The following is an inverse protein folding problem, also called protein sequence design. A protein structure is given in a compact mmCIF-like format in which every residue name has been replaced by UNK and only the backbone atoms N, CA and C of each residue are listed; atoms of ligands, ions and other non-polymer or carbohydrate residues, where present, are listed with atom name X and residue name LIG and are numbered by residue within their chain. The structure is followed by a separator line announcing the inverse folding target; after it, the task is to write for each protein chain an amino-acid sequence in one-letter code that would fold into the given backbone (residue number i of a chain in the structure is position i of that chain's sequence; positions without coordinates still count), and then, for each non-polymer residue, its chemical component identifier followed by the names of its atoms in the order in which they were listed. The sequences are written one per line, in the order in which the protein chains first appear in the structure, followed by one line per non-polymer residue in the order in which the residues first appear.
data_IF_110066743573
#
_entry.id   IF_110066743573
#
_cell.length_a   1.000
_cell.length_b   1.000
_cell.length_c   1.000
_cell.angle_alpha   90.00
_cell.angle_beta   90.00
_cell.angle_gamma   90.00
#
_symmetry.space_group_name_H-M   'P 1'
#
loop_
_entity.id
_entity.type
_entity.pdbx_description
1 polymer ?
#
# COMPACT_ATOMS: atom_id res chain seq x y z
N UNK A 1 -16.74 -7.08 19.65
CA UNK A 1 -16.83 -6.02 19.03
C UNK A 1 -17.14 -4.81 18.93
N UNK A 2 -16.28 -3.51 19.82
CA UNK A 2 -17.26 -2.49 19.35
C UNK A 2 -18.30 -2.25 18.70
N UNK A 3 -19.17 -1.80 19.32
CA UNK A 3 -20.34 -1.04 18.49
C UNK A 3 -19.81 0.37 17.96
N UNK A 4 -19.80 0.67 16.46
CA UNK A 4 -19.47 1.64 15.94
C UNK A 4 -20.97 2.51 16.47
N UNK A 5 -21.18 3.58 17.03
CA UNK A 5 -21.90 4.40 16.95
C UNK A 5 -22.26 5.65 15.75
N UNK A 6 -23.20 6.29 15.41
CA UNK A 6 -22.58 7.22 14.44
C UNK A 6 -22.12 8.69 15.06
N UNK A 7 -21.25 8.68 14.29
CA UNK A 7 -20.72 10.26 14.87
C UNK A 7 -21.16 11.28 14.00
N UNK A 8 -21.86 12.26 14.69
CA UNK A 8 -21.97 13.58 14.07
C UNK A 8 -21.09 14.91 13.92
N UNK A 9 -20.93 15.24 12.91
CA UNK A 9 -20.04 16.41 12.94
C UNK A 9 -20.84 17.73 12.13
N UNK A 10 -20.08 18.89 12.24
CA UNK A 10 -20.57 20.36 11.73
C UNK A 10 -19.54 19.86 10.77
N UNK A 11 -19.25 20.42 9.34
CA UNK A 11 -18.45 20.82 8.86
C UNK A 11 -18.77 22.16 7.96
N UNK A 12 -17.62 23.30 7.40
CA UNK A 12 -17.80 24.06 6.92
C UNK A 12 -17.56 24.14 5.76
N UNK A 13 -17.90 24.12 4.59
CA UNK A 13 -17.49 24.26 3.34
C UNK A 13 -17.24 25.49 2.69
N UNK A 14 -15.92 25.60 1.59
CA UNK A 14 -15.86 27.01 1.02
C UNK A 14 -17.40 26.98 0.36
N UNK A 15 -17.89 28.08 -0.28
CA UNK A 15 -18.76 28.33 -1.09
C UNK A 15 -19.01 27.51 -2.74
N UNK A 16 -17.99 27.67 -2.73
CA UNK A 16 -18.25 26.98 -4.37
C UNK A 16 -18.02 25.07 -3.86
N UNK A 17 -17.45 24.78 -3.39
CA UNK A 17 -17.24 23.57 -2.88
C UNK A 17 -19.08 23.56 -2.58
N UNK A 18 -19.80 24.28 -1.92
CA UNK A 18 -20.96 24.06 -1.21
C UNK A 18 -21.94 23.85 -2.36
N UNK A 19 -21.68 24.63 -3.16
CA UNK A 19 -22.61 24.72 -4.61
C UNK A 19 -22.53 23.64 -5.26
N UNK A 20 -21.77 23.15 -5.68
CA UNK A 20 -21.65 22.02 -6.44
C UNK A 20 -21.74 20.47 -5.68
N UNK A 21 -22.15 20.17 -4.05
CA UNK A 21 -21.92 19.30 -3.75
C UNK A 21 -23.59 19.17 -3.73
N UNK A 22 -24.22 20.61 -3.69
CA UNK A 22 -25.80 20.83 -3.96
C UNK A 22 -26.38 20.56 -5.23
N UNK A 23 -25.82 21.52 -6.11
CA UNK A 23 -26.19 20.53 -7.34
C UNK A 23 -26.06 19.07 -7.68
N UNK A 24 -24.63 18.39 -7.25
CA UNK A 24 -24.34 17.18 -7.41
C UNK A 24 -26.14 16.34 -6.73
N UNK A 25 -26.27 16.62 -5.60
CA UNK A 25 -26.97 16.21 -4.59
C UNK A 25 -28.43 16.09 -5.52
N UNK A 26 -29.00 16.93 -5.26
CA UNK A 26 -29.96 17.20 -6.44
C UNK A 26 -30.33 17.01 -7.72
N UNK A 27 -29.26 16.27 -8.60
CA UNK A 27 -29.52 15.64 -9.33
C UNK A 27 -29.52 13.81 -9.40
N UNK A 28 -29.36 13.91 -8.30
CA UNK A 28 -28.85 12.49 -7.67
C UNK A 28 -30.46 12.27 -6.66
N UNK A 29 -31.58 13.38 -6.49
CA UNK A 29 -32.79 13.26 -5.44
C UNK A 29 -32.10 12.42 -4.48
N UNK A 30 -30.37 13.13 -3.84
CA UNK A 30 -30.33 12.83 -2.21
C UNK A 30 -29.58 14.13 -1.65
N UNK A 31 -29.81 14.29 -0.79
CA UNK A 31 -29.08 15.44 0.80
C UNK A 31 -28.08 15.70 0.32
N UNK A 32 -27.68 17.10 0.43
CA UNK A 32 -26.35 17.49 0.20
C UNK A 32 -25.33 16.44 1.94
N UNK A 33 -26.41 16.29 2.62
CA UNK A 33 -25.34 15.78 3.63
C UNK A 33 -25.13 13.99 3.97
N UNK A 34 -26.31 13.68 3.07
CA UNK A 34 -25.76 12.40 2.90
C UNK A 34 -24.78 12.26 1.66
N UNK A 35 -24.59 12.67 0.61
CA UNK A 35 -23.94 12.55 0.09
C UNK A 35 -22.55 13.23 0.22
N UNK A 36 -22.43 13.83 1.47
CA UNK A 36 -21.21 14.34 1.76
C UNK A 36 -20.69 13.32 2.65
N UNK A 37 -21.38 12.90 3.45
CA UNK A 37 -20.89 11.40 4.20
C UNK A 37 -20.82 10.30 3.20
N UNK A 38 -21.53 9.86 1.74
CA UNK A 38 -21.10 9.15 1.10
C UNK A 38 -19.49 9.40 0.26
N UNK A 39 -19.40 10.50 0.04
CA UNK A 39 -18.07 11.08 -0.27
C UNK A 39 -17.15 11.04 0.77
N UNK A 40 -17.26 11.79 2.31
CA UNK A 40 -16.24 11.04 3.44
C UNK A 40 -15.81 9.84 3.28
N UNK A 41 -16.80 8.86 3.57
CA UNK A 41 -16.55 7.14 3.68
C UNK A 41 -15.80 6.73 2.62
N UNK A 42 -16.50 7.28 1.05
CA UNK A 42 -15.34 6.88 0.09
C UNK A 42 -13.42 7.08 -0.27
N UNK A 43 -13.56 8.49 0.44
CA UNK A 43 -12.38 9.07 0.17
C UNK A 43 -11.59 8.63 1.30
N UNK A 44 -11.73 8.35 2.57
CA UNK A 44 -11.55 7.62 3.82
C UNK A 44 -11.26 6.20 3.01
N UNK A 45 -12.00 4.81 2.40
CA UNK A 45 -11.57 4.39 2.10
C UNK A 45 -10.17 4.25 1.46
N UNK A 46 -10.26 4.38 0.56
CA UNK A 46 -9.24 5.16 -0.80
C UNK A 46 -7.58 5.53 0.17
N UNK A 47 -7.98 6.52 1.13
CA UNK A 47 -7.09 7.01 1.94
C UNK A 47 -6.23 5.90 2.65
N UNK A 48 -6.93 5.21 3.48
CA UNK A 48 -6.18 3.83 3.98
C UNK A 48 -5.89 2.91 2.85
N UNK A 49 -6.05 2.71 2.37
CA UNK A 49 -5.15 1.74 0.79
C UNK A 49 -4.32 2.44 0.62
N UNK A 50 -4.33 3.58 0.13
CA UNK A 50 -3.08 3.57 -0.28
C UNK A 50 -2.19 4.05 0.50
N UNK A 51 -2.52 4.22 2.27
CA UNK A 51 -1.45 4.12 3.00
C UNK A 51 -1.05 2.71 3.70
N UNK A 52 -1.87 1.71 3.63
CA UNK A 52 -1.46 0.24 4.00
C UNK A 52 -0.27 -0.17 2.25
N UNK A 53 -0.70 0.27 0.97
CA UNK A 53 0.08 0.21 -0.03
C UNK A 53 1.39 0.83 0.19
N UNK A 54 1.54 2.27 0.63
CA UNK A 54 2.92 2.40 0.89
C UNK A 54 3.62 1.83 2.09
N UNK A 55 3.18 1.31 3.54
CA UNK A 55 3.63 0.78 4.14
C UNK A 55 4.23 -0.64 4.14
N UNK A 56 3.08 -1.20 3.19
CA UNK A 56 3.73 -2.62 2.27
C UNK A 56 5.11 -2.22 1.15
N UNK A 57 5.24 -1.75 0.84
CA UNK A 57 6.43 -1.10 0.06
C UNK A 57 7.83 -1.10 0.58
N UNK A 58 7.14 0.18 1.57
CA UNK A 58 8.82 0.41 2.85
C UNK A 58 9.06 -1.50 3.44
N UNK A 59 8.07 -2.17 3.63
CA UNK A 59 8.25 -3.16 4.42
C UNK A 59 8.97 -4.26 3.32
N UNK A 60 8.44 -4.29 1.86
CA UNK A 60 9.77 -4.69 0.79
C UNK A 60 10.72 -4.38 0.56
N UNK A 61 10.89 -3.35 0.54
CA UNK A 61 12.51 -2.61 0.38
C UNK A 61 13.71 -2.55 1.48
N UNK A 62 12.79 -2.69 2.68
CA UNK A 62 13.36 -3.19 3.95
C UNK A 62 13.86 -4.69 3.60
N UNK A 63 12.82 -5.79 3.58
CA UNK A 63 13.22 -6.98 2.79
C UNK A 63 14.28 -7.48 2.00
N UNK A 64 13.84 -6.58 1.36
CA UNK A 64 15.20 -6.32 0.05
C UNK A 64 16.58 -6.03 0.02
N UNK A 65 16.40 -5.12 1.04
CA UNK A 65 18.37 -4.08 1.63
C UNK A 65 18.43 -5.89 2.14
N UNK A 66 18.10 -6.46 3.10
CA UNK A 66 18.23 -7.30 4.34
C UNK A 66 18.87 -8.79 3.24
N UNK A 67 18.02 -9.14 2.27
CA UNK A 67 18.34 -9.92 1.23
C UNK A 67 19.82 -9.71 0.68
N UNK A 68 19.85 -8.58 0.02
CA UNK A 68 21.09 -8.01 -0.61
C UNK A 68 22.56 -8.13 0.52
N UNK A 69 21.90 -7.84 1.95
CA UNK A 69 23.29 -7.70 2.79
C UNK A 69 23.37 -9.38 2.93
N UNK A 70 22.69 -10.18 3.06
CA UNK A 70 22.82 -11.80 3.59
C UNK A 70 23.23 -12.44 2.36
N UNK A 71 23.12 -11.54 0.66
CA UNK A 71 23.70 -11.93 -0.10
C UNK A 71 25.33 -11.75 -0.57
N UNK A 72 25.65 -10.81 0.33
CA UNK A 72 26.66 -10.30 0.31
C UNK A 72 28.15 -10.90 1.40
N UNK A 73 27.26 -11.53 2.54
CA UNK A 73 27.78 -11.94 3.34
C UNK A 73 27.74 -13.66 3.16
N UNK A 74 27.21 -14.02 2.03
CA UNK A 74 27.26 -14.95 1.33
C UNK A 74 28.92 -15.45 0.73
N UNK A 75 28.35 -14.07 -0.59
CA UNK A 75 29.31 -13.80 -1.53
C UNK A 75 30.89 -14.17 -0.63
N UNK A 76 30.70 -12.98 0.55
CA UNK A 76 32.04 -13.03 1.44
C UNK A 76 32.66 -14.54 1.82
N UNK A 77 31.92 -15.15 2.38
CA UNK A 77 32.22 -16.54 3.09
C UNK A 77 32.90 -17.76 1.63
N UNK A 78 31.95 -17.15 0.33
CA UNK A 78 32.36 -18.06 -1.12
C UNK A 78 33.24 -17.58 -1.96
N UNK A 79 33.60 -16.51 -1.28
CA UNK A 79 35.30 -16.00 -2.61
C UNK A 79 36.42 -16.91 -1.81
N UNK A 80 36.03 -17.39 -0.51
CA UNK A 80 37.18 -18.04 0.54
C UNK A 80 37.13 -19.68 0.01
N UNK A 81 36.02 -20.28 -0.66
CA UNK A 81 35.44 -21.41 -0.78
C UNK A 81 35.58 -21.88 -2.14
N UNK A 82 36.21 -23.13 -2.29
CA UNK A 82 36.00 -23.76 -4.07
C UNK A 82 34.63 -23.79 -4.76
N UNK A 83 34.29 -22.84 -5.27
CA UNK A 83 33.54 -22.64 -6.13
C UNK A 83 32.56 -23.94 -6.35
N UNK A 84 33.27 -25.17 -6.29
CA UNK A 84 32.46 -26.53 -6.56
C UNK A 84 31.63 -26.82 -5.51
N UNK A 85 31.67 -26.31 -3.97
CA UNK A 85 31.10 -26.60 -2.88
C UNK A 85 29.58 -25.86 -2.56
N UNK A 86 29.34 -24.94 -3.35
CA UNK A 86 28.71 -23.94 -3.24
C UNK A 86 27.56 -23.83 -4.65
N UNK A 87 27.52 -24.31 -5.58
CA UNK A 87 26.98 -24.57 -6.68
C UNK A 87 25.76 -26.09 -6.45
N UNK A 88 24.84 -25.68 -5.40
CA UNK A 88 23.87 -26.93 -5.67
C UNK A 88 23.78 -28.01 -7.63
N UNK A 89 23.50 -26.64 -8.25
CA UNK A 89 23.42 -27.00 -9.51
C UNK A 89 24.91 -27.22 -10.50
N UNK A 90 25.63 -28.44 -10.31
CA UNK A 90 26.78 -28.65 -11.27
C UNK A 90 26.12 -28.20 -12.82
N UNK A 91 27.43 -27.61 -13.65
CA UNK A 91 27.16 -27.59 -14.74
C UNK A 91 27.26 -28.95 -15.77
N UNK A 92 26.55 -29.37 -16.83
CA UNK A 92 26.38 -30.75 -16.76
C UNK A 92 27.68 -30.61 -17.82
N UNK A 93 29.12 -31.34 -17.58
CA UNK A 93 30.19 -31.42 -18.55
C UNK A 93 29.29 -32.16 -19.80
N UNK A 94 29.30 -32.07 -20.90
CA UNK A 94 29.00 -32.57 -21.82
C UNK A 94 30.50 -32.97 -22.86
N UNK A 95 30.62 -34.25 -22.66
CA UNK A 95 32.08 -34.74 -23.44
C UNK A 95 31.47 -35.22 -24.27
N UNK A 96 32.34 -34.72 -25.86
CA UNK A 96 32.35 -34.91 -26.95
C UNK A 96 33.46 -36.20 -27.10
#
# INVERSE_FOLDING_TARGET
MASAEPVSMMITLPADVASLLRKAASQRGWTPESLAADCIAQQLEVAIRHRVAIERIDQVDEALIDLAKFLGVIHAITENAEKADICRYRPLTVST
#
